data_IF_417266230723
#
_entry.id   IF_417266230723
#
_cell.length_a   1.000
_cell.length_b   1.000
_cell.length_c   1.000
_cell.angle_alpha   90.00
_cell.angle_beta   90.00
_cell.angle_gamma   90.00
#
_symmetry.space_group_name_H-M   'P 1'
#
loop_
_entity.id
_entity.type
_entity.pdbx_description
1 polymer ?
#
# COMPACT_ATOMS: atom_id res chain seq x y z
N UNK A 1 -13.38 12.87 7.53
CA UNK A 1 -12.19 11.79 6.75
C UNK A 1 -13.10 11.80 5.63
N UNK A 2 -12.18 11.62 4.05
CA UNK A 2 -12.72 11.79 2.97
C UNK A 2 -12.44 10.02 2.77
N UNK A 3 -13.85 9.04 1.99
CA UNK A 3 -13.41 7.82 2.04
C UNK A 3 -12.15 6.92 1.47
N UNK A 4 -11.73 7.67 0.48
CA UNK A 4 -10.50 7.61 -0.37
C UNK A 4 -9.14 7.44 0.51
N UNK A 5 -9.34 8.58 0.96
CA UNK A 5 -8.07 8.77 1.79
C UNK A 5 -7.97 8.01 3.22
N UNK A 6 -9.33 7.05 3.67
CA UNK A 6 -9.06 6.11 4.58
C UNK A 6 -8.91 4.62 3.70
N UNK A 7 -9.12 4.62 2.48
CA UNK A 7 -8.79 3.33 1.48
C UNK A 7 -7.09 3.41 1.69
N UNK A 8 -6.74 4.56 1.06
CA UNK A 8 -5.37 5.25 1.24
C UNK A 8 -4.46 4.73 2.35
N UNK A 9 -4.90 5.22 3.42
CA UNK A 9 -4.24 4.62 4.80
C UNK A 9 -4.37 2.94 5.15
N UNK A 10 -5.97 2.53 4.62
CA UNK A 10 -5.82 1.09 5.00
C UNK A 10 -4.61 0.14 3.58
N UNK A 11 -4.36 0.53 2.65
CA UNK A 11 -3.36 0.21 1.74
C UNK A 11 -1.86 0.29 2.03
N UNK A 12 -2.00 1.49 2.73
CA UNK A 12 -0.46 1.22 3.83
C UNK A 12 -0.57 0.48 4.67
N UNK A 13 -1.41 0.63 5.82
CA UNK A 13 -1.53 -0.49 6.61
C UNK A 13 -1.14 -1.80 6.63
N UNK A 14 -2.11 -2.66 4.72
CA UNK A 14 -1.97 -3.39 4.60
C UNK A 14 -0.67 -4.15 4.18
N UNK A 15 0.11 -2.80 3.47
CA UNK A 15 2.05 -2.91 2.86
C UNK A 15 2.11 -3.31 3.82
N UNK A 16 2.60 -2.46 5.06
CA UNK A 16 3.21 -2.83 5.88
C UNK A 16 2.84 -4.37 6.57
N UNK A 17 2.04 -4.73 6.76
CA UNK A 17 1.04 -6.28 7.65
C UNK A 17 1.82 -7.29 6.71
N UNK A 18 1.93 -6.66 5.48
CA UNK A 18 1.90 -8.48 4.38
C UNK A 18 3.11 -8.79 4.48
N UNK A 19 3.94 -7.80 4.20
CA UNK A 19 5.58 -8.61 4.31
C UNK A 19 6.14 -8.96 5.80
N UNK A 20 5.62 -8.45 6.78
CA UNK A 20 5.79 -9.16 7.97
C UNK A 20 5.66 -10.47 8.02
N UNK A 21 4.53 -10.70 7.62
CA UNK A 21 3.63 -12.36 7.64
C UNK A 21 4.66 -13.20 6.62
N UNK A 22 5.13 -13.15 5.73
CA UNK A 22 6.29 -13.28 4.57
C UNK A 22 7.64 -13.69 4.75
N UNK A 23 8.09 -12.72 5.43
CA UNK A 23 8.99 -12.40 6.08
C UNK A 23 10.15 -12.99 6.39
N UNK A 24 8.73 -13.32 7.68
CA UNK A 24 9.39 -13.43 8.95
C UNK A 24 8.52 -15.24 9.65
N UNK A 25 8.14 -15.64 8.58
CA UNK A 25 7.72 -16.75 8.87
C UNK A 25 7.81 -18.33 8.17
N UNK A 26 8.34 -18.14 7.09
CA UNK A 26 8.44 -19.11 5.98
C UNK A 26 9.78 -19.04 5.41
N UNK A 27 10.98 -18.43 6.51
CA UNK A 27 12.56 -17.96 5.72
C UNK A 27 13.39 -19.45 5.73
N UNK A 28 12.73 -20.99 6.17
CA UNK A 28 13.28 -22.07 5.63
C UNK A 28 12.80 -22.64 4.14
N UNK A 29 11.95 -22.23 3.31
CA UNK A 29 11.56 -22.58 2.30
C UNK A 29 10.92 -21.54 1.32
N UNK A 30 11.82 -19.92 1.17
CA UNK A 30 11.41 -18.72 0.88
C UNK A 30 12.54 -18.81 -0.33
N UNK A 31 12.16 -19.20 -1.56
CA UNK A 31 13.07 -19.06 -2.88
C UNK A 31 12.81 -17.46 -2.75
N UNK A 32 13.87 -17.55 -3.55
CA UNK A 32 14.07 -15.89 -3.98
C UNK A 32 12.73 -15.16 -4.36
N UNK A 33 12.06 -15.96 -5.36
CA UNK A 33 10.81 -15.88 -6.00
C UNK A 33 9.76 -15.21 -5.09
N UNK A 34 9.33 -15.97 -4.03
CA UNK A 34 8.71 -15.74 -3.21
C UNK A 34 8.52 -14.14 -2.33
N UNK A 35 9.73 -14.06 -1.76
CA UNK A 35 10.62 -12.74 -1.37
C UNK A 35 9.96 -11.49 -2.36
N UNK A 36 10.96 -11.62 -3.42
CA UNK A 36 10.65 -11.08 -4.88
C UNK A 36 9.04 -10.25 -4.96
N UNK A 37 8.35 -11.44 -5.07
CA UNK A 37 6.85 -11.16 -4.95
C UNK A 37 5.74 -10.08 -4.39
N UNK A 38 6.79 -10.74 -2.75
CA UNK A 38 5.68 -10.02 -1.33
C UNK A 38 7.09 -8.85 -2.10
N UNK A 39 8.24 -8.61 -2.30
CA UNK A 39 8.38 -6.61 -2.26
C UNK A 39 7.73 -5.91 -3.43
N UNK A 40 7.59 -6.39 -4.36
CA UNK A 40 6.49 -5.91 -5.49
C UNK A 40 5.39 -5.85 -5.06
N UNK A 41 4.90 -6.41 -4.17
CA UNK A 41 3.88 -6.57 -3.99
C UNK A 41 3.14 -5.21 -3.15
N UNK A 42 4.49 -5.19 -1.92
CA UNK A 42 4.45 -3.87 -1.24
C UNK A 42 4.99 -2.59 -1.56
N UNK A 43 5.64 -2.33 -2.77
CA UNK A 43 5.90 -1.09 -3.68
C UNK A 43 4.66 -0.73 -4.72
N UNK A 44 3.65 -1.77 -4.89
CA UNK A 44 2.84 -1.59 -5.77
C UNK A 44 1.36 -0.62 -4.61
N UNK A 45 1.12 -1.61 -3.75
CA UNK A 45 0.41 -1.07 -2.26
C UNK A 45 1.06 0.31 -1.66
N UNK A 46 2.60 0.95 -1.86
CA UNK A 46 2.77 2.08 -1.37
C UNK A 46 2.57 3.20 -2.72
N UNK A 47 2.18 2.59 -3.87
CA UNK A 47 2.38 3.69 -4.65
C UNK A 47 0.67 3.78 -5.28
N UNK A 48 0.03 2.97 -4.75
CA UNK A 48 -1.21 2.87 -4.59
C UNK A 48 -2.13 3.72 -3.70
N UNK A 49 -1.62 3.52 -2.59
CA UNK A 49 -2.15 4.05 -1.32
C UNK A 49 -1.50 5.71 -1.42
N UNK A 50 -0.25 6.08 -1.77
CA UNK A 50 0.33 7.77 -2.51
C UNK A 50 -0.68 8.38 -3.36
N UNK A 51 -1.02 7.34 -4.58
CA UNK A 51 -1.94 7.87 -5.41
C UNK A 51 -3.32 8.19 -5.16
N UNK A 52 -4.22 6.92 -4.46
CA UNK A 52 -5.36 7.31 -3.72
C UNK A 52 -5.60 8.65 -3.60
N UNK A 53 -4.29 8.88 -2.21
CA UNK A 53 -4.17 9.70 -0.87
C UNK A 53 -4.34 11.48 -1.85
N UNK A 54 -2.79 11.43 -2.85
CA UNK A 54 -3.58 12.60 -3.91
C UNK A 54 -4.56 12.78 -4.57
N UNK A 55 -5.03 11.97 -5.63
CA UNK A 55 -6.71 12.11 -6.18
C UNK A 55 -7.67 12.46 -5.41
N UNK A 56 -7.32 11.86 -3.95
CA UNK A 56 -8.36 12.59 -3.29
C UNK A 56 -8.29 14.06 -2.93
N UNK A 57 -7.14 14.70 -2.90
CA UNK A 57 -6.53 16.28 -2.88
C UNK A 57 -6.93 17.20 -3.96
N UNK A 58 -6.62 17.03 -5.20
CA UNK A 58 -7.31 17.56 -6.01
C UNK A 58 -8.64 17.87 -6.09
N UNK A 59 -9.75 16.89 -5.24
CA UNK A 59 -10.68 16.93 -5.77
C UNK A 59 -11.73 18.11 -4.26
N UNK A 60 -10.64 18.45 -3.75
CA UNK A 60 -11.04 19.71 -2.51
C UNK A 60 -10.50 21.22 -3.07
N UNK A 61 -9.44 21.47 -3.77
CA UNK A 61 -9.38 22.69 -4.53
C UNK A 61 -10.80 22.69 -5.83
N UNK A 62 -11.03 22.38 -6.15
CA UNK A 62 -12.75 22.39 -7.27
C UNK A 62 -13.51 23.09 -6.36
N UNK A 63 -13.55 23.50 -5.59
CA UNK A 63 -15.29 23.90 -4.90
C UNK A 63 -14.40 24.76 -3.79
N UNK A 64 -13.68 26.05 -4.58
CA UNK A 64 -13.08 27.37 -3.75
C UNK A 64 -12.69 28.25 -5.10
N UNK A 65 -13.74 28.44 -6.06
CA UNK A 65 -13.88 29.37 -6.93
C UNK A 65 -15.43 29.59 -7.20
#
# INVERSE_FOLDING_TARGET
>A
MNTKKLIGMACWLLAFLLPARYSLVESEQASNLGGLVWFLAFLFLMFLGFWLVESSAAKRADHGH
#
